data_IF_596009972424
#
_entry.id   IF_596009972424
#
_cell.length_a   1.000
_cell.length_b   1.000
_cell.length_c   1.000
_cell.angle_alpha   90.00
_cell.angle_beta   90.00
_cell.angle_gamma   90.00
#
_symmetry.space_group_name_H-M   'P 1'
#
loop_
_entity.id
_entity.type
_entity.pdbx_description
1 polymer ?
#
# COMPACT_ATOMS: atom_id res chain seq x y z
N UNK A 1 -79.24 28.82 -20.52
CA UNK A 1 -77.46 29.19 -20.92
C UNK A 1 -76.56 27.88 -19.62
N UNK A 2 -76.03 26.80 -20.46
CA UNK A 2 -74.80 25.97 -19.84
C UNK A 2 -73.66 27.12 -19.93
N UNK A 3 -72.94 26.69 -18.53
CA UNK A 3 -71.42 25.66 -19.01
C UNK A 3 -70.95 25.14 -17.96
N UNK A 4 -70.95 23.76 -18.50
CA UNK A 4 -70.23 23.06 -18.10
C UNK A 4 -69.12 23.54 -17.29
N UNK A 5 -68.72 22.33 -15.71
CA UNK A 5 -67.72 22.77 -14.89
C UNK A 5 -66.87 21.25 -14.91
N UNK A 6 -65.94 22.00 -15.79
CA UNK A 6 -64.82 20.59 -16.00
C UNK A 6 -64.32 19.96 -14.92
N UNK A 7 -64.46 18.58 -13.95
CA UNK A 7 -63.64 17.47 -12.92
C UNK A 7 -62.67 17.23 -13.26
N UNK A 8 -61.18 18.11 -12.89
CA UNK A 8 -60.36 17.50 -13.07
C UNK A 8 -59.54 16.58 -12.26
N UNK A 9 -59.64 15.31 -12.99
CA UNK A 9 -58.75 13.95 -12.38
C UNK A 9 -57.34 14.65 -12.09
N UNK A 10 -56.84 14.79 -10.89
CA UNK A 10 -55.95 14.62 -10.44
C UNK A 10 -54.71 13.26 -10.68
N UNK A 11 -53.75 13.13 -11.90
CA UNK A 11 -53.31 11.91 -11.88
C UNK A 11 -52.15 11.92 -10.79
N UNK A 12 -51.78 11.03 -9.82
CA UNK A 12 -50.54 10.67 -9.56
C UNK A 12 -49.77 10.08 -9.61
N UNK A 13 -48.51 10.95 -10.31
CA UNK A 13 -47.33 10.67 -10.83
C UNK A 13 -46.54 9.50 -9.60
N UNK A 14 -45.94 8.46 -9.51
CA UNK A 14 -45.08 7.81 -8.89
C UNK A 14 -44.00 8.01 -9.43
N UNK A 15 -43.10 8.80 -8.27
CA UNK A 15 -41.63 8.89 -9.19
C UNK A 15 -41.55 7.79 -8.62
N UNK A 16 -40.36 7.09 -9.03
CA UNK A 16 -39.69 6.23 -9.05
C UNK A 16 -38.15 6.88 -9.19
N UNK A 17 -37.76 6.96 -7.19
CA UNK A 17 -36.72 6.92 -7.08
C UNK A 17 -35.53 6.54 -7.44
N UNK A 18 -34.94 6.77 -8.51
CA UNK A 18 -33.47 5.94 -8.82
C UNK A 18 -32.23 6.26 -7.94
N UNK A 19 -32.74 5.05 -6.58
CA UNK A 19 -31.09 4.83 -5.52
C UNK A 19 -30.14 4.87 -6.70
N UNK A 20 -29.41 6.32 -6.70
CA UNK A 20 -27.89 5.63 -7.22
C UNK A 20 -26.88 5.50 -5.93
N UNK A 21 -27.30 3.85 -5.99
CA UNK A 21 -26.19 3.49 -5.08
C UNK A 21 -24.46 3.64 -5.48
N UNK A 22 -24.32 4.74 -4.61
CA UNK A 22 -22.95 4.81 -4.82
C UNK A 22 -22.26 3.66 -4.10
N UNK A 23 -22.34 2.74 -4.53
CA UNK A 23 -21.42 1.01 -4.54
C UNK A 23 -19.62 1.97 -4.63
N UNK A 24 -19.55 2.91 -3.23
CA UNK A 24 -18.51 2.96 -2.60
C UNK A 24 -17.47 1.89 -2.65
N UNK A 25 -16.31 1.78 -3.46
CA UNK A 25 -15.10 0.70 -3.23
C UNK A 25 -14.80 0.47 -2.10
N UNK A 26 -14.32 -0.23 -1.20
CA UNK A 26 -13.78 -0.22 -0.19
C UNK A 26 -11.69 0.14 -0.71
N UNK A 27 -11.49 1.61 -0.26
CA UNK A 27 -10.29 2.17 -0.51
C UNK A 27 -9.27 1.12 -0.14
N UNK A 28 -9.06 0.16 1.31
CA UNK A 28 -8.35 -0.88 1.46
C UNK A 28 -8.34 -2.15 0.81
N UNK A 29 -9.11 -2.01 -0.53
CA UNK A 29 -8.97 -3.25 -0.82
C UNK A 29 -9.39 -3.08 -2.72
N UNK A 30 -8.48 -2.66 -3.24
CA UNK A 30 -8.57 -2.01 -4.83
C UNK A 30 -8.64 -3.46 -5.30
N UNK A 31 -9.08 -3.22 -6.69
CA UNK A 31 -9.30 -4.34 -7.32
C UNK A 31 -10.10 -5.59 -7.14
N UNK A 32 -9.66 -6.59 -8.41
CA UNK A 32 -9.77 -8.07 -8.25
C UNK A 32 -9.02 -8.46 -7.01
N UNK A 33 -9.30 -9.16 -6.34
CA UNK A 33 -8.24 -9.90 -5.20
C UNK A 33 -7.61 -10.90 -6.22
N UNK A 34 -6.59 -11.08 -6.37
CA UNK A 34 -5.79 -12.46 -6.89
C UNK A 34 -5.32 -13.51 -5.82
N UNK A 35 -4.96 -13.39 -4.67
CA UNK A 35 -5.08 -14.49 -3.58
C UNK A 35 -4.16 -13.74 -2.54
N UNK A 36 -4.30 -14.60 -1.47
CA UNK A 36 -2.58 -13.92 -0.31
C UNK A 36 -1.61 -15.01 -0.44
N UNK A 37 -0.43 -14.07 -0.90
CA UNK A 37 1.19 -15.03 -1.19
C UNK A 37 1.75 -14.33 0.19
N UNK A 38 2.34 -15.70 0.71
CA UNK A 38 3.50 -15.72 1.45
C UNK A 38 5.13 -15.35 1.11
N UNK A 39 5.00 -13.61 1.78
CA UNK A 39 6.39 -13.59 1.33
C UNK A 39 7.80 -13.73 2.02
N UNK A 40 8.99 -14.26 1.56
CA UNK A 40 10.45 -14.32 2.34
C UNK A 40 10.85 -13.29 1.92
N UNK A 41 11.53 -12.08 2.56
CA UNK A 41 12.07 -11.31 2.33
C UNK A 41 13.55 -11.50 3.18
N UNK A 42 14.91 -11.50 2.28
CA UNK A 42 16.27 -11.88 3.12
C UNK A 42 16.96 -11.05 2.77
N UNK A 43 17.64 -10.26 4.57
CA UNK A 43 18.40 -9.22 4.30
C UNK A 43 19.32 -9.53 3.54
N UNK A 44 20.00 -8.16 2.53
CA UNK A 44 21.41 -8.37 1.97
C UNK A 44 21.72 -7.01 2.37
N UNK A 45 21.29 -6.07 2.80
CA UNK A 45 22.06 -5.59 3.32
C UNK A 45 21.14 -4.38 4.60
N UNK A 46 21.55 -3.93 5.91
CA UNK A 46 20.83 -3.03 6.53
C UNK A 46 22.03 -1.73 7.22
N UNK A 47 22.21 -0.37 7.33
CA UNK A 47 22.52 0.50 7.79
C UNK A 47 21.51 1.07 8.83
N UNK A 48 20.72 1.00 9.09
CA UNK A 48 19.67 1.17 10.35
C UNK A 48 20.05 0.05 11.82
N UNK A 49 20.35 -1.09 11.89
CA UNK A 49 21.07 -1.55 13.05
C UNK A 49 20.24 -3.00 12.77
N UNK A 50 20.13 -3.46 13.56
CA UNK A 50 19.06 -4.92 13.84
C UNK A 50 17.92 -4.92 13.36
N UNK A 51 17.77 -6.28 11.99
CA UNK A 51 17.33 -5.63 10.84
C UNK A 51 17.24 -7.64 10.71
N UNK A 52 15.48 -8.14 10.62
CA UNK A 52 15.18 -9.46 10.84
C UNK A 52 15.67 -10.04 9.44
N UNK A 53 16.48 -11.45 9.84
CA UNK A 53 16.82 -12.33 8.45
C UNK A 53 17.04 -13.39 8.36
N UNK A 54 15.72 -14.21 7.97
CA UNK A 54 14.93 -13.76 6.97
C UNK A 54 13.64 -13.17 7.55
N UNK A 55 12.74 -12.08 6.73
CA UNK A 55 11.38 -11.58 7.26
C UNK A 55 10.86 -12.29 6.34
N UNK A 56 9.63 -12.71 7.00
CA UNK A 56 8.15 -13.77 6.48
C UNK A 56 6.98 -13.33 7.21
N UNK A 57 6.04 -12.82 5.59
CA UNK A 57 4.59 -12.45 6.26
C UNK A 57 3.73 -12.98 5.12
N UNK A 58 2.52 -12.45 5.44
CA UNK A 58 1.46 -12.31 4.64
C UNK A 58 0.86 -11.02 3.89
N UNK A 59 0.68 -11.12 2.41
CA UNK A 59 0.27 -9.89 2.17
C UNK A 59 -0.95 -10.54 0.76
N UNK A 60 -1.56 -9.84 0.27
CA UNK A 60 -2.99 -9.59 -0.44
C UNK A 60 -2.28 -9.20 -2.12
N UNK A 61 -1.95 -9.66 -2.73
CA UNK A 61 -2.25 -9.21 -4.30
C UNK A 61 -3.71 -9.01 -5.00
N UNK A 62 -3.82 -7.66 -5.55
CA UNK A 62 -5.07 -7.29 -6.04
C UNK A 62 -4.79 -6.62 -7.37
N UNK A 63 -5.35 -6.96 -8.27
CA UNK A 63 -4.78 -6.39 -9.88
C UNK A 63 -6.41 -5.20 -10.64
N UNK A 64 -6.00 -4.31 -11.13
CA UNK A 64 -7.19 -3.84 -12.00
C UNK A 64 -6.55 -3.50 -13.56
N UNK A 65 -6.92 -4.29 -14.71
CA UNK A 65 -6.43 -3.69 -15.58
C UNK A 65 -4.46 -4.26 -15.35
N UNK A 66 -3.70 -3.71 -15.78
CA UNK A 66 -2.27 -3.42 -15.24
C UNK A 66 -1.92 -3.22 -14.32
N UNK A 67 -2.49 -2.64 -13.39
CA UNK A 67 -2.21 -1.48 -12.49
C UNK A 67 -1.89 -3.42 -11.34
N UNK A 68 -1.42 -3.21 -10.52
CA UNK A 68 -0.53 -4.56 -8.92
C UNK A 68 -1.05 -3.59 -8.10
N UNK A 69 -1.74 -4.26 -6.78
CA UNK A 69 -1.76 -3.44 -5.43
C UNK A 69 -1.33 -4.78 -5.09
N UNK A 70 -0.78 -3.94 -3.63
CA UNK A 70 0.34 -4.55 -2.52
C UNK A 70 -0.86 -4.44 -1.50
N UNK A 71 -1.26 -5.03 -0.88
CA UNK A 71 -1.91 -4.99 0.15
C UNK A 71 -1.97 -5.56 1.85
N UNK A 72 -1.70 -4.63 2.10
CA UNK A 72 -1.42 -4.88 4.07
C UNK A 72 -2.17 -4.60 4.82
N UNK A 73 -2.72 -5.47 6.13
CA UNK A 73 -4.02 -5.41 6.97
C UNK A 73 -4.01 -3.91 7.35
N UNK A 74 -2.96 -3.08 7.92
CA UNK A 74 -2.77 -1.57 8.62
C UNK A 74 -2.12 -0.66 7.68
N UNK A 75 -1.98 -0.96 6.71
CA UNK A 75 -1.64 0.43 5.76
C UNK A 75 -2.42 0.53 4.54
N UNK A 76 -2.55 1.61 3.81
CA UNK A 76 -3.10 1.81 2.64
C UNK A 76 -2.37 1.19 1.61
N UNK A 77 -3.26 0.62 0.35
CA UNK A 77 -2.34 -0.46 -0.99
C UNK A 77 -1.58 0.62 -1.24
N UNK A 78 -0.53 0.02 -1.69
CA UNK A 78 0.77 0.59 -2.51
C UNK A 78 0.18 -0.09 -3.93
N UNK A 79 0.60 1.19 -4.70
CA UNK A 79 0.49 0.35 -6.61
C UNK A 79 1.83 0.83 -6.79
N UNK A 80 1.37 0.07 -8.51
CA UNK A 80 2.88 0.01 -9.61
C UNK A 80 1.83 -0.66 -10.98
N UNK A 81 2.27 0.01 -11.77
CA UNK A 81 1.48 -0.77 -13.57
C UNK A 81 2.87 -1.77 -13.75
N UNK A 82 2.27 -2.88 -13.98
CA UNK A 82 2.66 -3.75 -14.96
C UNK A 82 3.34 -3.44 -16.74
N UNK A 83 4.63 -3.40 -16.33
CA UNK A 83 5.13 -3.73 -18.23
C UNK A 83 4.78 -5.10 -18.95
N UNK A 84 5.36 -4.54 -20.14
CA UNK A 84 5.15 -5.65 -21.01
C UNK A 84 6.36 -7.03 -20.79
N UNK A 85 7.36 -6.29 -20.03
CA UNK A 85 8.71 -7.58 -19.42
C UNK A 85 7.85 -8.21 -17.93
N UNK A 86 6.77 -7.93 -17.87
CA UNK A 86 6.28 -8.69 -16.67
C UNK A 86 6.78 -7.74 -15.30
N UNK A 87 7.40 -6.62 -15.28
CA UNK A 87 8.27 -6.07 -14.12
C UNK A 87 7.17 -4.85 -13.62
N UNK A 88 6.86 -4.83 -12.37
CA UNK A 88 6.28 -3.56 -11.43
C UNK A 88 7.24 -3.09 -10.24
N UNK A 89 7.14 -1.68 -10.37
CA UNK A 89 7.72 -0.69 -9.08
C UNK A 89 6.55 0.11 -8.63
N UNK A 90 6.71 0.02 -7.06
CA UNK A 90 5.45 -0.09 -6.58
C UNK A 90 6.52 1.21 -5.22
N UNK A 91 5.89 2.30 -4.77
CA UNK A 91 6.63 3.36 -4.40
C UNK A 91 5.67 3.44 -2.83
N UNK A 92 6.04 3.69 -1.90
CA UNK A 92 5.14 4.54 -0.78
C UNK A 92 6.02 5.70 0.01
N UNK A 93 5.22 6.51 0.50
CA UNK A 93 6.38 6.90 1.92
C UNK A 93 5.27 7.64 2.92
N UNK A 94 5.82 7.20 4.32
CA UNK A 94 4.96 7.35 5.16
C UNK A 94 6.11 8.22 6.40
N UNK A 95 5.77 9.73 6.71
CA UNK A 95 5.99 10.38 7.42
C UNK A 95 5.24 10.33 8.97
N UNK A 96 6.06 9.70 10.07
CA UNK A 96 5.78 9.89 11.17
C UNK A 96 6.77 10.81 12.32
N UNK A 97 5.92 11.47 13.13
CA UNK A 97 6.06 12.11 13.84
C UNK A 97 6.40 11.72 15.55
N UNK A 98 7.25 10.95 15.50
CA UNK A 98 8.22 10.11 16.65
C UNK A 98 8.39 11.12 18.12
N UNK A 99 8.28 12.53 17.70
CA UNK A 99 8.37 13.41 18.69
C UNK A 99 7.43 14.74 18.87
N UNK A 100 6.83 15.23 19.38
CA UNK A 100 5.97 16.69 19.40
C UNK A 100 7.18 17.23 19.73
N UNK A 101 7.42 18.66 19.02
CA UNK A 101 8.31 20.01 19.81
C UNK A 101 7.66 20.90 20.94
N UNK A 102 8.93 20.51 21.65
CA UNK A 102 8.32 21.29 23.35
C UNK A 102 8.82 22.70 23.49
N UNK A 103 7.76 23.31 23.05
CA UNK A 103 8.44 25.21 23.32
C UNK A 103 8.99 25.25 24.66
N UNK A 104 8.42 24.66 25.81
CA UNK A 104 8.75 25.00 27.00
C UNK A 104 10.48 24.96 27.43
N UNK A 105 10.69 23.46 27.15
CA UNK A 105 12.08 23.00 27.10
C UNK A 105 13.22 23.46 26.23
N UNK A 106 12.28 24.63 25.01
CA UNK A 106 12.99 24.32 23.33
C UNK A 106 13.35 23.59 23.07
N UNK A 107 13.13 22.77 22.73
CA UNK A 107 13.37 20.87 22.63
C UNK A 107 12.20 21.30 20.87
N UNK A 108 13.38 20.95 19.83
CA UNK A 108 12.92 19.75 18.72
C UNK A 108 12.13 19.27 18.47
N UNK A 109 11.17 19.14 17.64
CA UNK A 109 10.57 17.89 17.35
C UNK A 109 11.39 16.89 16.73
N UNK A 110 10.87 15.30 16.46
CA UNK A 110 11.27 14.53 15.66
C UNK A 110 9.98 14.06 15.10
N UNK A 111 10.58 14.21 13.83
CA UNK A 111 9.85 13.46 12.46
C UNK A 111 10.66 12.76 11.17
N UNK A 112 10.12 11.66 11.38
CA UNK A 112 11.07 10.46 10.60
C UNK A 112 9.96 10.31 9.20
N UNK A 113 10.90 10.53 8.11
CA UNK A 113 10.15 9.75 6.90
C UNK A 113 10.61 8.80 6.35
N UNK A 114 10.01 7.80 6.41
CA UNK A 114 10.13 6.10 5.57
C UNK A 114 9.83 6.20 4.16
N UNK A 115 10.38 5.97 2.89
CA UNK A 115 10.66 5.86 1.67
C UNK A 115 10.46 4.66 1.54
N UNK A 116 9.47 3.57 0.76
CA UNK A 116 9.40 2.30 0.53
C UNK A 116 9.35 2.02 -1.45
N UNK A 117 10.91 1.34 -1.55
CA UNK A 117 10.51 0.97 -2.96
C UNK A 117 10.39 -1.02 -3.33
N UNK A 118 9.48 -0.94 -4.03
CA UNK A 118 9.35 -2.41 -4.23
C UNK A 118 9.55 -2.36 -6.01
N UNK A 119 10.84 -3.10 -6.07
CA UNK A 119 10.48 -3.63 -7.66
C UNK A 119 10.58 -5.30 -7.69
N UNK A 120 9.62 -5.62 -8.49
CA UNK A 120 8.99 -7.12 -8.90
C UNK A 120 9.06 -7.46 -9.91
N UNK A 121 8.96 -8.87 -10.59
CA UNK A 121 8.73 -9.72 -11.58
C UNK A 121 8.03 -10.47 -11.26
N UNK A 122 6.91 -10.33 -11.95
CA UNK A 122 5.33 -11.00 -11.71
C UNK A 122 5.93 -12.64 -12.57
N UNK A 123 5.37 -13.97 -11.88
CA UNK A 123 5.35 -15.04 -12.84
C UNK A 123 4.19 -16.27 -12.82
N UNK A 124 3.72 -16.29 -13.80
CA UNK A 124 2.55 -17.04 -14.11
C UNK A 124 2.43 -18.94 -13.64
N UNK A 125 1.79 -19.30 -14.30
CA UNK A 125 1.23 -20.94 -13.13
C UNK A 125 2.08 -21.68 -14.36
N UNK A 126 2.90 -21.70 -15.51
CA UNK A 126 4.07 -22.30 -16.09
C UNK A 126 5.35 -22.08 -15.96
N UNK A 127 5.47 -20.88 -14.70
CA UNK A 127 6.68 -20.65 -13.93
C UNK A 127 7.61 -19.39 -15.41
N UNK A 128 7.10 -19.19 -15.96
CA UNK A 128 7.52 -18.14 -16.96
C UNK A 128 7.05 -16.76 -16.26
N UNK A 129 7.57 -15.51 -16.76
CA UNK A 129 7.03 -13.92 -16.44
C UNK A 129 6.02 -13.69 -17.29
N UNK A 130 5.23 -13.10 -16.67
CA UNK A 130 3.53 -12.79 -16.97
C UNK A 130 3.46 -11.01 -17.34
N UNK A 131 2.94 -10.47 -17.86
CA UNK A 131 2.48 -9.08 -18.03
C UNK A 131 0.83 -9.00 -17.59
N UNK A 132 0.18 -10.04 -17.50
CA UNK A 132 -1.01 -10.28 -16.89
C UNK A 132 -0.81 -10.00 -15.66
N UNK A 133 -1.27 -9.43 -14.85
CA UNK A 133 -1.34 -9.51 -13.53
C UNK A 133 -2.61 -10.62 -13.29
N UNK A 134 -3.17 -11.01 -13.59
CA UNK A 134 -4.67 -11.60 -13.11
C UNK A 134 -3.53 -13.15 -13.36
N UNK A 135 -2.70 -13.54 -13.65
CA UNK A 135 -1.88 -15.08 -13.44
C UNK A 135 -1.13 -14.96 -12.91
N UNK A 136 -1.01 -13.99 -11.74
CA UNK A 136 0.37 -14.20 -11.40
C UNK A 136 0.32 -15.33 -10.21
N UNK A 137 0.92 -15.99 -10.11
CA UNK A 137 1.17 -17.60 -9.17
C UNK A 137 2.59 -16.96 -8.17
N UNK A 138 3.53 -16.19 -8.65
CA UNK A 138 4.45 -16.04 -7.58
C UNK A 138 5.56 -14.52 -8.42
N UNK A 139 6.47 -14.26 -7.34
CA UNK A 139 7.19 -13.31 -7.62
C UNK A 139 8.35 -13.42 -6.85
N UNK A 140 9.20 -12.21 -7.91
CA UNK A 140 10.56 -11.92 -6.97
C UNK A 140 10.91 -10.89 -7.24
N UNK A 141 11.88 -10.16 -6.34
CA UNK A 141 12.12 -8.65 -6.82
C UNK A 141 13.11 -8.36 -5.13
N UNK A 142 13.39 -7.00 -5.32
CA UNK A 142 13.81 -6.15 -3.90
C UNK A 142 13.15 -5.41 -3.62
N UNK A 143 13.19 -4.77 -2.37
CA UNK A 143 12.50 -4.14 -1.40
C UNK A 143 13.74 -3.22 -0.72
N UNK A 144 13.53 -1.95 -0.92
CA UNK A 144 14.18 -0.94 0.04
C UNK A 144 13.48 -0.06 0.51
N UNK A 145 14.31 -0.06 2.33
CA UNK A 145 13.48 1.39 3.32
C UNK A 145 14.18 1.78 3.70
N UNK A 146 14.13 3.42 3.32
CA UNK A 146 14.93 4.27 3.64
C UNK A 146 14.22 5.37 4.82
N UNK A 147 15.25 5.41 5.15
CA UNK A 147 14.56 6.27 7.12
C UNK A 147 15.43 7.68 6.71
N UNK A 148 14.94 8.91 7.09
CA UNK A 148 15.41 10.01 7.08
C UNK A 148 14.54 10.91 8.19
N UNK A 149 15.43 11.80 8.77
CA UNK A 149 14.84 12.83 9.28
C UNK A 149 13.78 13.83 8.53
N UNK A 150 13.36 14.16 8.77
CA UNK A 150 12.39 15.25 8.12
C UNK A 150 13.24 16.99 8.36
N UNK A 151 13.44 17.73 7.38
CA UNK A 151 14.18 18.64 7.05
C UNK A 151 13.68 19.99 8.72
N UNK A 152 14.43 20.17 9.20
CA UNK A 152 14.48 20.90 10.71
C UNK A 152 14.07 19.65 12.10
N UNK A 153 13.78 18.69 12.06
CA UNK A 153 13.59 17.39 12.93
C UNK A 153 14.98 17.45 13.43
N UNK A 154 14.47 17.28 15.12
CA UNK A 154 16.19 16.67 15.65
C UNK A 154 15.56 15.27 16.17
N UNK A 155 16.07 14.24 15.45
CA UNK A 155 16.14 12.94 16.05
C UNK A 155 17.39 12.47 16.21
N UNK A 156 18.28 12.86 17.33
CA UNK A 156 19.55 12.15 16.94
C UNK A 156 19.31 11.37 18.49
N UNK A 157 18.15 11.76 18.94
CA UNK A 157 17.55 11.16 20.74
C UNK A 157 16.99 9.06 20.11
N UNK A 158 16.98 9.27 18.53
CA UNK A 158 16.74 8.22 17.82
C UNK A 158 17.61 7.17 17.81
N UNK A 159 18.95 7.67 18.20
CA UNK A 159 19.82 6.88 17.44
C UNK A 159 20.28 5.63 19.02
N UNK A 160 21.11 4.62 18.97
CA UNK A 160 21.73 4.08 19.61
C UNK A 160 22.27 4.46 21.05
N UNK A 161 23.20 5.56 20.33
CA UNK A 161 23.88 6.27 21.20
C UNK A 161 23.15 6.97 22.64
N UNK A 162 22.14 7.23 22.08
CA UNK A 162 20.99 7.42 22.82
C UNK A 162 19.50 6.69 23.45
N UNK A 163 20.15 5.43 23.45
CA UNK A 163 19.13 4.21 23.83
C UNK A 163 17.54 4.86 22.85
N UNK A 164 18.11 5.21 21.46
CA UNK A 164 17.56 4.80 20.53
C UNK A 164 17.32 3.67 19.45
N UNK A 165 16.55 3.52 18.69
CA UNK A 165 16.49 1.96 17.67
C UNK A 165 17.59 2.01 16.61
N UNK A 166 17.66 3.19 15.97
CA UNK A 166 18.84 3.83 14.97
C UNK A 166 19.72 3.45 14.87
N UNK A 167 20.99 2.37 14.52
CA UNK A 167 22.39 2.62 14.51
C UNK A 167 22.75 4.12 13.74
N UNK A 168 21.94 4.58 12.57
CA UNK A 168 22.09 5.68 12.07
C UNK A 168 20.70 6.53 11.73
N UNK A 169 21.16 7.54 11.30
CA UNK A 169 19.83 8.41 10.52
C UNK A 169 20.32 9.60 9.42
N UNK A 170 20.50 9.73 8.73
CA UNK A 170 19.47 8.49 7.70
C UNK A 170 20.42 7.10 7.02
N UNK A 171 18.99 6.21 7.13
CA UNK A 171 19.44 5.02 6.93
C UNK A 171 18.88 3.94 5.90
N UNK A 172 19.62 2.68 5.57
CA UNK A 172 18.34 2.06 4.64
C UNK A 172 18.68 0.61 5.03
N UNK A 173 17.68 -0.42 4.60
CA UNK A 173 17.13 -1.35 4.49
C UNK A 173 17.28 -2.41 3.45
N UNK A 174 17.83 -3.32 3.06
CA UNK A 174 17.76 -3.98 1.61
C UNK A 174 17.72 -5.10 1.68
N UNK A 175 16.25 -5.82 0.83
CA UNK A 175 16.17 -7.27 0.60
C UNK A 175 15.62 -7.66 -0.44
N UNK A 176 16.45 -8.79 -0.35
CA UNK A 176 15.80 -9.27 -2.05
C UNK A 176 14.51 -10.61 -1.30
N UNK A 177 13.72 -10.25 -2.17
CA UNK A 177 11.87 -10.79 -1.97
C UNK A 177 11.85 -11.93 -3.28
N UNK A 178 10.78 -13.16 -2.28
CA UNK A 178 10.05 -14.16 -3.25
C UNK A 178 8.72 -14.29 -2.41
N UNK A 179 7.60 -14.19 -3.45
CA UNK A 179 6.52 -14.46 -2.77
C UNK A 179 6.29 -15.55 -3.59
N UNK A 180 5.12 -16.40 -3.34
CA UNK A 180 4.09 -17.58 -3.97
C UNK A 180 2.78 -17.26 -3.41
N UNK A 181 1.63 -17.56 -4.10
CA UNK A 181 0.36 -17.69 -3.87
C UNK A 181 0.67 -18.94 -2.86
N UNK A 182 -0.97 -18.70 -1.67
CA UNK A 182 -0.51 -19.42 -0.32
C UNK A 182 -1.71 -19.71 -0.30
N UNK A 183 -2.84 -18.81 -0.61
CA UNK A 183 -4.30 -19.51 -0.91
C UNK A 183 -4.93 -18.47 -2.36
N UNK A 184 -5.82 -19.15 -2.58
CA UNK A 184 -6.75 -18.18 -3.83
C UNK A 184 -8.09 -17.14 -2.76
N UNK A 185 -8.43 -16.28 -3.74
CA UNK A 185 -9.38 -15.48 -3.06
C UNK A 185 -10.74 -16.63 -2.83
N UNK A 186 -11.54 -16.53 -1.74
CA UNK A 186 -12.37 -16.62 -1.04
C UNK A 186 -14.01 -16.66 -2.06
#
# INVERSE_FOLDING_TARGET
MSPRSVRHLATAALALGVVAACSGKDPYSPGTQLGTFHVTAKLTHTSCGETPDPWRFDIRLNHEGSTLYWVQTDAPPIEGRVDSTARTQLQAEVVKEVRAADPRTKRDGCTIARSDVLALTLVGPDAQPTSDPSLTTSFSGTLVYTFAPVAGSDCADQLMSTDGDFDALPCEIHYDLTGALKSKPR
#
